data_IF_578179703336
#
_entry.id   IF_578179703336
#
_cell.length_a   1.000
_cell.length_b   1.000
_cell.length_c   1.000
_cell.angle_alpha   90.00
_cell.angle_beta   90.00
_cell.angle_gamma   90.00
#
_symmetry.space_group_name_H-M   'P 1'
#
loop_
_entity.id
_entity.type
_entity.pdbx_description
1 polymer ?
#
# COMPACT_ATOMS: atom_id res chain seq x y z
N UNK A 1 38.67 -8.07 38.24
CA UNK A 1 38.65 -9.68 37.47
C UNK A 1 36.98 -10.26 37.63
N UNK A 2 35.99 -9.10 37.25
CA UNK A 2 34.62 -10.15 37.34
C UNK A 2 33.65 -9.11 35.92
N UNK A 3 33.73 -9.67 35.10
CA UNK A 3 32.75 -8.67 34.17
C UNK A 3 32.66 -9.01 32.78
N UNK A 4 33.33 -10.68 32.28
CA UNK A 4 32.93 -10.80 31.31
C UNK A 4 32.30 -11.90 30.82
N UNK A 5 31.55 -12.40 31.83
CA UNK A 5 30.13 -13.38 31.75
C UNK A 5 28.94 -12.76 31.28
N UNK A 6 28.59 -11.42 31.29
CA UNK A 6 27.30 -11.55 31.05
C UNK A 6 26.48 -10.90 29.83
N UNK A 7 27.96 -10.52 28.89
CA UNK A 7 27.77 -10.37 27.40
C UNK A 7 27.35 -11.43 26.16
N UNK A 8 28.07 -12.82 27.17
CA UNK A 8 27.56 -13.97 26.33
C UNK A 8 25.89 -13.98 26.25
N UNK A 9 25.57 -14.19 27.63
CA UNK A 9 24.39 -14.74 28.16
C UNK A 9 23.05 -13.70 27.44
N UNK A 10 23.16 -12.32 26.84
CA UNK A 10 22.41 -11.49 26.05
C UNK A 10 23.14 -11.97 24.46
N UNK A 11 23.69 -12.52 24.08
CA UNK A 11 23.47 -13.16 22.80
C UNK A 11 23.28 -14.37 22.51
N UNK A 12 23.15 -15.45 23.79
CA UNK A 12 22.40 -16.27 23.48
C UNK A 12 21.03 -15.93 23.71
N UNK A 13 20.71 -15.13 24.26
CA UNK A 13 19.45 -14.80 24.77
C UNK A 13 18.21 -14.67 23.21
N UNK A 14 19.14 -13.64 22.52
CA UNK A 14 18.89 -12.61 21.05
C UNK A 14 18.95 -14.17 20.33
N UNK A 15 20.14 -14.63 20.16
CA UNK A 15 19.72 -16.55 19.47
C UNK A 15 18.41 -17.23 19.66
N UNK A 16 18.48 -17.00 20.40
CA UNK A 16 17.06 -17.97 20.86
C UNK A 16 15.71 -17.66 20.42
N UNK A 17 15.72 -15.89 20.95
CA UNK A 17 14.84 -15.44 20.15
C UNK A 17 14.84 -15.20 18.09
N UNK A 18 15.84 -15.15 18.07
CA UNK A 18 16.07 -15.27 16.65
C UNK A 18 15.39 -16.26 15.91
N UNK A 19 15.56 -17.52 16.45
CA UNK A 19 15.00 -18.69 16.17
C UNK A 19 13.82 -18.90 16.32
N UNK A 20 12.83 -18.67 17.48
CA UNK A 20 11.87 -18.75 17.66
C UNK A 20 11.17 -18.02 16.87
N UNK A 21 11.49 -16.13 16.52
CA UNK A 21 10.52 -15.52 15.65
C UNK A 21 11.33 -15.37 14.29
N UNK A 22 12.47 -15.91 14.01
CA UNK A 22 12.62 -15.92 12.61
C UNK A 22 13.77 -14.84 12.41
N UNK A 23 14.70 -14.72 11.27
CA UNK A 23 15.24 -13.50 11.41
C UNK A 23 14.68 -12.56 10.98
N UNK A 24 13.70 -12.36 10.06
CA UNK A 24 12.64 -11.41 9.03
C UNK A 24 11.96 -10.98 10.18
N UNK A 25 11.80 -11.25 11.26
CA UNK A 25 10.40 -10.63 12.16
C UNK A 25 11.13 -9.74 13.20
N UNK A 26 12.08 -9.82 14.01
CA UNK A 26 13.22 -9.01 14.83
C UNK A 26 13.30 -7.99 14.35
N UNK A 27 13.80 -7.61 12.91
CA UNK A 27 14.23 -6.04 12.12
C UNK A 27 12.62 -5.53 11.84
N UNK A 28 11.52 -6.35 11.88
CA UNK A 28 10.36 -5.99 11.23
C UNK A 28 9.54 -4.90 12.63
N UNK A 29 9.63 -6.01 13.44
CA UNK A 29 9.19 -5.35 15.00
C UNK A 29 9.96 -4.13 15.89
N UNK A 30 11.37 -4.26 15.66
CA UNK A 30 12.45 -3.12 15.77
C UNK A 30 12.14 -2.16 14.84
N UNK A 31 11.49 -2.17 13.64
CA UNK A 31 11.11 -0.73 13.07
C UNK A 31 9.45 -0.18 13.12
N UNK A 32 8.98 -1.16 13.89
CA UNK A 32 6.94 -0.09 14.27
C UNK A 32 7.38 0.00 15.92
N UNK A 33 8.08 -0.58 16.32
CA UNK A 33 8.83 -0.17 17.77
C UNK A 33 9.53 1.27 17.81
N UNK A 34 10.89 1.15 16.96
CA UNK A 34 11.42 2.03 16.65
C UNK A 34 10.67 3.40 16.31
N UNK A 35 10.07 3.33 15.40
CA UNK A 35 8.97 4.12 14.95
C UNK A 35 8.05 4.55 15.66
N UNK A 36 7.82 3.98 16.71
CA UNK A 36 6.73 4.72 17.97
C UNK A 36 7.74 5.54 18.97
N UNK A 37 8.02 5.02 19.08
CA UNK A 37 9.54 5.31 20.12
C UNK A 37 10.19 6.72 19.94
N UNK A 38 10.50 7.04 18.43
CA UNK A 38 10.82 8.07 17.74
C UNK A 38 10.01 9.14 17.67
N UNK A 39 8.67 8.59 17.78
CA UNK A 39 7.84 10.07 17.18
C UNK A 39 7.20 10.14 18.53
N UNK A 40 6.98 9.64 20.12
CA UNK A 40 7.02 9.90 21.49
C UNK A 40 8.24 10.66 21.74
N UNK A 41 9.92 10.17 21.59
CA UNK A 41 10.88 11.30 22.06
C UNK A 41 11.01 12.44 21.19
N UNK A 42 10.42 12.63 20.59
CA UNK A 42 10.37 13.92 19.16
C UNK A 42 8.99 15.09 20.14
N UNK A 43 8.28 14.37 20.14
CA UNK A 43 7.01 15.13 20.85
C UNK A 43 7.25 15.59 22.68
N UNK A 44 7.92 14.35 23.36
CA UNK A 44 8.25 14.41 24.68
C UNK A 44 9.73 16.04 24.36
N UNK A 45 10.71 15.73 23.55
CA UNK A 45 11.67 16.85 23.36
C UNK A 45 10.99 17.92 23.16
N UNK A 46 10.43 18.00 22.05
CA UNK A 46 9.16 19.74 21.51
C UNK A 46 8.79 20.26 22.85
N UNK A 47 8.31 19.59 24.37
CA UNK A 47 7.95 19.96 25.45
C UNK A 47 8.91 20.37 26.79
N UNK A 48 10.25 19.69 25.98
CA UNK A 48 11.12 20.15 27.03
C UNK A 48 12.11 21.60 26.48
N UNK A 49 11.66 21.69 25.49
CA UNK A 49 11.85 23.25 24.96
C UNK A 49 12.86 23.17 24.45
N UNK A 50 14.22 22.34 24.01
CA UNK A 50 15.41 21.94 23.39
C UNK A 50 15.11 21.53 21.93
N UNK A 51 15.45 23.08 21.10
CA UNK A 51 15.54 22.75 19.78
C UNK A 51 16.41 22.35 18.70
N UNK A 52 17.03 21.13 18.74
CA UNK A 52 17.81 20.97 18.50
C UNK A 52 17.48 19.76 17.43
N UNK A 53 17.25 20.46 15.77
CA UNK A 53 17.25 19.82 14.80
C UNK A 53 17.14 18.65 14.57
N UNK A 54 16.26 17.35 14.98
CA UNK A 54 16.74 16.22 14.37
C UNK A 54 16.71 15.54 12.94
N UNK A 55 17.93 16.09 12.40
CA UNK A 55 18.32 15.07 10.91
C UNK A 55 17.24 14.07 10.41
N UNK A 56 16.67 14.35 10.27
CA UNK A 56 15.83 13.13 9.20
C UNK A 56 16.52 12.18 8.37
N UNK A 57 17.21 10.91 8.70
CA UNK A 57 17.14 10.04 7.42
C UNK A 57 17.14 8.75 8.52
N UNK A 58 15.71 8.05 8.12
CA UNK A 58 16.08 6.95 7.70
C UNK A 58 16.21 6.39 6.31
N UNK A 59 17.30 5.96 6.30
CA UNK A 59 17.62 5.16 5.12
C UNK A 59 16.61 4.19 4.40
N UNK A 60 15.79 4.51 3.38
CA UNK A 60 14.56 3.91 2.43
C UNK A 60 15.91 2.36 1.80
N UNK A 61 15.58 1.42 2.16
CA UNK A 61 16.29 0.00 1.10
C UNK A 61 15.27 0.58 -0.16
N UNK A 62 15.68 1.19 -1.10
CA UNK A 62 15.46 1.03 -2.29
C UNK A 62 15.32 -0.02 -2.58
N UNK A 63 13.34 -0.01 -3.10
CA UNK A 63 12.45 -1.12 -3.50
C UNK A 63 13.58 -1.02 -4.90
N UNK A 64 13.63 -2.35 -5.52
CA UNK A 64 14.15 -2.06 -7.41
C UNK A 64 12.99 -1.79 -7.87
N UNK A 65 13.30 -0.67 -8.79
CA UNK A 65 12.31 -0.42 -8.80
C UNK A 65 11.97 -0.89 -10.00
N UNK A 66 10.51 -1.40 -10.15
CA UNK A 66 9.92 -1.98 -11.89
C UNK A 66 10.55 -1.11 -13.19
N UNK A 67 10.74 -1.95 -14.17
CA UNK A 67 11.88 -1.14 -15.03
C UNK A 67 10.60 -1.08 -16.01
N UNK A 68 10.35 0.93 -15.67
CA UNK A 68 9.28 1.84 -16.55
C UNK A 68 9.65 1.14 -18.29
N UNK A 69 8.93 0.69 -18.89
CA UNK A 69 8.62 0.31 -20.09
C UNK A 69 8.49 1.84 -20.86
N UNK A 70 9.63 2.64 -21.67
CA UNK A 70 8.84 3.77 -22.49
C UNK A 70 8.40 3.10 -23.44
N UNK A 71 7.03 2.52 -23.63
CA UNK A 71 6.57 2.33 -24.96
C UNK A 71 5.73 3.95 -25.33
N UNK A 72 6.43 5.11 -25.71
CA UNK A 72 5.90 5.96 -26.15
C UNK A 72 5.25 5.35 -27.82
N UNK A 73 4.39 5.04 -28.42
CA UNK A 73 3.76 5.36 -29.47
C UNK A 73 2.27 5.80 -29.24
N UNK A 74 1.48 7.54 -29.57
CA UNK A 74 1.05 7.63 -30.06
C UNK A 74 -0.01 7.07 -31.02
N UNK A 75 -1.06 6.24 -31.17
CA UNK A 75 -1.22 5.78 -32.39
C UNK A 75 -2.79 5.11 -31.91
N UNK A 76 -3.85 5.51 -32.07
CA UNK A 76 -5.14 5.18 -32.87
C UNK A 76 -6.01 5.36 -32.07
N UNK A 77 -6.97 5.80 -31.59
CA UNK A 77 -8.66 6.40 -31.07
C UNK A 77 -9.22 4.90 -31.27
N UNK A 78 -9.24 3.73 -30.66
CA UNK A 78 -10.50 2.48 -30.42
C UNK A 78 -12.15 3.51 -30.70
N UNK A 79 -12.21 4.28 -32.07
CA UNK A 79 -13.86 4.14 -31.98
C UNK A 79 -13.70 4.34 -33.97
N UNK A 80 -14.93 4.12 -34.42
CA UNK A 80 -15.93 2.68 -34.27
C UNK A 80 -15.97 1.70 -34.71
N UNK A 81 -16.79 0.92 -34.99
CA UNK A 81 -16.94 -0.56 -35.86
C UNK A 81 -18.43 0.12 -36.37
N UNK A 82 -18.21 0.58 -37.43
CA UNK A 82 -18.97 1.33 -38.25
C UNK A 82 -19.72 0.41 -38.87
N UNK A 83 -21.06 -0.58 -38.69
CA UNK A 83 -21.69 -1.40 -39.61
C UNK A 83 -21.79 -0.61 -40.83
N UNK A 84 -22.26 -1.66 -41.78
CA UNK A 84 -23.39 -1.41 -42.67
C UNK A 84 -24.14 -2.77 -43.42
N UNK A 85 -24.84 -3.16 -42.74
CA UNK A 85 -26.40 -3.59 -43.15
C UNK A 85 -27.82 -2.96 -42.58
N UNK A 86 -27.98 -2.22 -42.98
CA UNK A 86 -29.50 -1.66 -43.36
C UNK A 86 -29.94 -2.66 -44.59
N UNK A 87 -30.84 -3.56 -43.81
CA UNK A 87 -32.21 -3.84 -44.97
C UNK A 87 -32.62 -4.85 -44.03
N UNK A 88 -34.15 -4.62 -43.48
CA UNK A 88 -35.47 -3.42 -44.44
C UNK A 88 -36.32 -3.66 -43.31
N UNK A 89 -37.20 -2.83 -43.12
CA UNK A 89 -38.41 -2.33 -42.22
C UNK A 89 -39.09 -2.90 -42.32
N UNK A 90 -40.18 -2.95 -40.69
CA UNK A 90 -41.43 -2.87 -40.44
C UNK A 90 -42.60 -4.47 -40.64
N UNK A 91 -43.38 -4.54 -40.27
CA UNK A 91 -44.53 -4.27 -39.16
C UNK A 91 -44.39 -4.24 -37.55
N UNK A 92 -45.90 -3.59 -37.38
CA UNK A 92 -46.78 -4.11 -36.07
C UNK A 92 -46.64 -5.79 -35.64
N UNK A 93 -46.46 -5.37 -34.35
CA UNK A 93 -47.66 -6.35 -33.03
C UNK A 93 -46.47 -6.34 -32.10
N UNK A 94 -46.66 -4.99 -31.52
CA UNK A 94 -47.41 -5.35 -30.06
C UNK A 94 -48.42 -4.20 -29.90
N UNK A 95 -49.22 -4.43 -29.44
CA UNK A 95 -50.47 -4.17 -29.43
C UNK A 95 -50.33 -3.23 -28.16
N UNK A 96 -50.92 -2.03 -27.92
CA UNK A 96 -51.12 -0.67 -27.23
C UNK A 96 -51.84 -1.13 -25.94
N UNK A 97 -51.12 -2.08 -24.54
CA UNK A 97 -52.04 -2.11 -23.42
C UNK A 97 -51.96 -0.90 -22.67
N UNK A 98 -52.34 0.58 -23.23
CA UNK A 98 -52.80 1.33 -22.51
C UNK A 98 -54.22 1.94 -22.82
N UNK A 99 -55.13 1.59 -22.24
CA UNK A 99 -55.91 1.52 -21.76
C UNK A 99 -56.08 1.45 -20.40
N UNK A 100 -56.20 2.48 -19.34
CA UNK A 100 -57.34 3.16 -18.83
C UNK A 100 -58.27 2.35 -18.03
N UNK A 101 -58.33 3.35 -16.84
CA UNK A 101 -59.72 3.44 -16.39
C UNK A 101 -60.55 2.26 -15.97
N UNK A 102 -61.02 2.24 -15.26
CA UNK A 102 -62.50 2.30 -14.31
C UNK A 102 -62.71 1.66 -13.37
N UNK A 103 -63.25 2.69 -12.19
CA UNK A 103 -64.42 1.75 -10.92
C UNK A 103 -64.07 1.22 -10.44
N UNK A 104 -63.44 1.36 -8.98
CA UNK A 104 -64.58 0.84 -7.97
C UNK A 104 -64.07 0.92 -6.96
#
# INVERSE_FOLDING_TARGET
>A
MARNLQGWHIVVLVVVILLLFGAKRLPDLAKSVGQSLRIFKREMKDLTGDDAPATHAPTTPAAPVPPVSPSTAPAAPPVPGASPQAERPSPADRPSESDSSSTS
#
